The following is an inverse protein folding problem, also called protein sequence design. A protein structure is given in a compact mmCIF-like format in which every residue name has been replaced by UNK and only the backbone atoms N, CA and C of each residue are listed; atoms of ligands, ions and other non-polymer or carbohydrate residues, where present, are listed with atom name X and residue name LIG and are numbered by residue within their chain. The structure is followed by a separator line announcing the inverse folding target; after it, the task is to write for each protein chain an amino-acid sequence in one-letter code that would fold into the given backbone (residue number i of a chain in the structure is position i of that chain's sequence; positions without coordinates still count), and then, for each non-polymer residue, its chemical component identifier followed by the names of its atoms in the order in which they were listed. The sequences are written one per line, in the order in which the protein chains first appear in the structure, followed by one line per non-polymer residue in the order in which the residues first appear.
data_IF_449731642267
#
_entry.id   IF_449731642267
#
_cell.length_a   1.000
_cell.length_b   1.000
_cell.length_c   1.000
_cell.angle_alpha   90.00
_cell.angle_beta   90.00
_cell.angle_gamma   90.00
#
_symmetry.space_group_name_H-M   'P 1'
#
loop_
_entity.id
_entity.type
_entity.pdbx_description
1 polymer ?
#
# COMPACT_ATOMS: atom_id res chain seq x y z
N UNK A 1 -31.94 -17.22 55.44
CA UNK A 1 -31.09 -17.38 54.41
C UNK A 1 -30.22 -15.93 54.82
N UNK A 2 -28.98 -15.92 55.39
CA UNK A 2 -28.43 -14.32 55.92
C UNK A 2 -26.85 -15.04 55.59
N UNK A 3 -26.20 -14.33 54.65
CA UNK A 3 -25.05 -14.61 54.34
C UNK A 3 -23.88 -13.92 55.66
N UNK A 4 -22.49 -14.82 55.73
CA UNK A 4 -21.80 -14.41 56.66
C UNK A 4 -21.39 -12.59 56.27
N UNK A 5 -20.88 -11.74 57.11
CA UNK A 5 -20.40 -10.40 56.87
C UNK A 5 -19.05 -10.66 56.44
N UNK A 6 -18.66 -10.07 54.87
CA UNK A 6 -17.34 -10.23 54.29
C UNK A 6 -16.52 -9.73 55.14
N UNK A 7 -15.44 -10.43 55.31
CA UNK A 7 -14.23 -9.88 55.86
C UNK A 7 -13.74 -8.84 55.35
N UNK A 8 -13.84 -8.08 55.65
CA UNK A 8 -12.69 -6.17 54.71
C UNK A 8 -11.19 -6.32 55.48
N UNK A 9 -10.27 -7.27 54.74
CA UNK A 9 -8.96 -6.76 55.23
C UNK A 9 -8.72 -5.21 55.04
N UNK A 10 -8.57 -4.52 56.23
CA UNK A 10 -7.84 -3.50 56.73
C UNK A 10 -6.58 -3.18 55.43
N UNK A 11 -7.05 -2.12 54.80
CA UNK A 11 -5.81 -1.60 53.68
C UNK A 11 -4.39 -1.64 54.05
N UNK A 12 -3.21 -2.31 53.92
CA UNK A 12 -1.98 -1.94 54.54
C UNK A 12 -1.63 -0.56 54.62
N UNK A 13 -1.25 -0.14 55.53
CA UNK A 13 -1.06 1.89 56.12
C UNK A 13 0.78 1.81 55.19
N UNK A 14 0.57 1.54 53.86
CA UNK A 14 1.98 1.98 53.03
C UNK A 14 2.72 3.32 53.97
N UNK A 15 3.78 3.14 54.23
CA UNK A 15 4.44 4.43 55.42
C UNK A 15 5.14 5.48 54.51
N UNK A 16 5.14 6.27 54.59
CA UNK A 16 5.94 7.64 54.09
C UNK A 16 7.17 7.04 53.20
N UNK A 17 7.95 6.57 53.96
CA UNK A 17 9.08 5.96 52.95
C UNK A 17 8.86 4.96 52.02
N UNK A 18 7.80 3.91 52.13
CA UNK A 18 7.29 2.97 50.89
C UNK A 18 6.64 3.66 49.69
N UNK A 19 6.38 4.86 50.24
CA UNK A 19 5.58 5.92 48.96
C UNK A 19 6.66 6.30 48.60
N UNK A 20 7.74 6.81 49.12
CA UNK A 20 8.73 7.46 48.57
C UNK A 20 9.70 6.62 47.40
N UNK A 21 10.05 5.52 47.78
CA UNK A 21 10.63 4.32 47.17
C UNK A 21 9.68 4.52 45.91
N UNK A 22 8.33 3.93 46.18
CA UNK A 22 7.64 3.76 45.41
C UNK A 22 7.77 4.98 43.88
N UNK A 23 7.17 6.18 44.64
CA UNK A 23 7.41 7.58 43.45
C UNK A 23 8.88 7.42 42.74
N UNK A 24 9.89 7.01 43.54
CA UNK A 24 11.39 7.48 42.36
C UNK A 24 11.29 6.16 41.83
N UNK A 25 10.79 4.89 41.81
CA UNK A 25 10.77 3.93 40.99
C UNK A 25 9.96 4.52 39.72
N UNK A 26 8.62 4.72 39.48
CA UNK A 26 7.56 5.41 39.06
C UNK A 26 8.34 6.26 38.00
N UNK A 27 8.78 7.20 38.22
CA UNK A 27 9.51 8.28 37.76
C UNK A 27 10.85 7.91 37.33
N UNK A 28 11.78 7.07 36.96
CA UNK A 28 12.96 6.58 36.19
C UNK A 28 12.02 5.71 35.89
N UNK A 29 11.17 4.97 35.59
CA UNK A 29 10.09 4.23 34.77
C UNK A 29 9.40 5.12 33.75
N UNK A 30 8.79 5.80 34.32
CA UNK A 30 8.42 7.30 33.35
C UNK A 30 9.59 8.08 32.50
N UNK A 31 10.57 8.10 33.02
CA UNK A 31 12.03 8.86 32.17
C UNK A 31 12.35 7.70 31.43
N UNK A 32 12.48 6.81 31.51
CA UNK A 32 13.15 5.16 30.80
C UNK A 32 11.85 5.26 29.79
N UNK A 33 10.77 5.78 29.38
CA UNK A 33 9.90 5.30 28.93
C UNK A 33 9.38 6.45 27.86
N UNK A 34 9.83 7.76 28.27
CA UNK A 34 9.47 8.76 27.34
C UNK A 34 11.46 8.93 26.69
N UNK A 35 12.57 8.27 26.88
CA UNK A 35 14.14 8.09 26.26
C UNK A 35 13.56 7.14 25.06
N UNK A 36 13.01 5.99 25.38
CA UNK A 36 12.56 4.64 24.62
C UNK A 36 11.40 5.39 23.28
N UNK A 37 11.26 5.87 24.01
CA UNK A 37 9.56 6.91 22.55
C UNK A 37 10.69 7.87 21.96
N UNK A 38 11.42 8.93 22.48
CA UNK A 38 12.12 9.47 21.86
C UNK A 38 13.12 9.23 20.41
N UNK A 39 13.81 7.96 21.06
CA UNK A 39 14.33 7.15 20.29
C UNK A 39 14.07 6.46 19.59
N UNK A 40 12.54 5.89 19.00
CA UNK A 40 12.22 5.24 18.72
C UNK A 40 11.22 6.05 17.32
N UNK A 41 10.67 7.60 17.98
CA UNK A 41 10.43 8.30 17.08
C UNK A 41 11.66 8.68 16.19
N UNK A 42 12.72 8.98 16.57
CA UNK A 42 13.92 9.27 15.56
C UNK A 42 14.31 8.53 14.68
N UNK A 43 14.48 7.25 15.20
CA UNK A 43 14.26 5.96 14.54
C UNK A 43 13.20 6.04 13.05
N UNK A 44 12.07 6.04 13.45
CA UNK A 44 11.22 6.33 12.07
C UNK A 44 11.19 7.27 11.75
N UNK A 45 11.35 8.39 12.03
CA UNK A 45 11.43 9.77 10.96
C UNK A 45 12.73 9.44 10.32
N UNK A 46 14.04 8.88 11.09
CA UNK A 46 15.58 8.60 9.93
C UNK A 46 14.69 7.78 8.59
N UNK A 47 14.27 6.44 9.33
CA UNK A 47 13.72 5.55 8.33
C UNK A 47 13.26 5.61 7.10
N UNK A 48 12.01 6.51 7.61
CA UNK A 48 10.93 7.29 6.72
C UNK A 48 11.86 8.30 5.55
N UNK A 49 12.80 8.72 5.69
CA UNK A 49 13.27 10.10 5.42
C UNK A 49 14.20 9.32 4.39
N UNK A 50 14.71 8.35 4.47
CA UNK A 50 15.81 6.97 3.88
C UNK A 50 14.63 6.97 2.60
N UNK A 51 13.78 6.15 3.11
CA UNK A 51 12.83 5.50 2.01
C UNK A 51 12.17 6.26 0.97
N UNK A 52 11.75 7.55 1.80
CA UNK A 52 11.27 8.80 0.84
C UNK A 52 12.11 8.75 -0.69
N UNK A 53 13.72 9.07 -0.29
CA UNK A 53 14.86 9.37 -1.22
C UNK A 53 14.68 8.64 -1.60
N UNK A 54 14.89 7.33 -1.13
CA UNK A 54 14.41 6.44 -1.98
C UNK A 54 13.87 5.84 -3.06
N UNK A 55 12.60 5.69 -2.67
CA UNK A 55 11.12 5.84 -3.57
C UNK A 55 11.23 7.00 -5.02
N UNK A 56 11.87 8.32 -4.53
CA UNK A 56 11.86 9.22 -5.23
C UNK A 56 13.37 9.30 -6.55
N UNK A 57 14.56 8.57 -5.99
CA UNK A 57 14.99 7.54 -6.94
C UNK A 57 15.20 6.98 -7.75
N UNK A 58 13.76 6.23 -6.52
CA UNK A 58 13.49 4.71 -8.33
C UNK A 58 11.87 5.65 -9.27
N UNK A 59 11.55 6.61 -8.94
CA UNK A 59 10.72 6.95 -9.47
C UNK A 59 11.13 8.23 -10.52
N UNK A 60 12.57 8.80 -10.25
CA UNK A 60 13.11 9.19 -11.22
C UNK A 60 13.55 8.51 -12.41
N UNK A 61 13.92 7.06 -11.85
CA UNK A 61 14.27 6.15 -13.59
C UNK A 61 13.05 5.59 -13.95
N UNK A 62 12.02 4.96 -13.22
CA UNK A 62 10.88 4.82 -13.77
C UNK A 62 9.85 4.93 -14.29
N UNK A 63 9.91 6.64 -14.11
CA UNK A 63 8.82 7.59 -14.21
C UNK A 63 7.53 7.47 -13.34
N UNK A 64 6.85 8.13 -13.08
CA UNK A 64 5.25 8.26 -12.28
C UNK A 64 4.40 6.64 -12.91
N UNK A 65 4.35 5.80 -11.83
CA UNK A 65 2.92 5.41 -12.18
C UNK A 65 1.58 5.89 -12.68
N UNK A 66 1.27 5.70 -14.12
CA UNK A 66 0.04 6.44 -14.78
C UNK A 66 -1.23 5.40 -14.43
N UNK A 67 -2.26 6.28 -14.07
CA UNK A 67 -3.89 5.71 -14.03
C UNK A 67 -3.82 5.28 -15.26
N UNK A 68 -4.70 4.04 -15.39
CA UNK A 68 -5.42 3.71 -16.76
C UNK A 68 -6.34 4.57 -17.33
N UNK A 69 -6.10 5.59 -18.66
CA UNK A 69 -6.77 6.39 -19.04
C UNK A 69 -6.72 6.46 -20.66
N UNK A 70 -8.07 6.49 -21.32
CA UNK A 70 -8.07 6.66 -22.77
C UNK A 70 -6.36 7.44 -23.47
N UNK A 71 -6.29 8.42 -23.27
CA UNK A 71 -5.26 9.18 -23.71
C UNK A 71 -4.08 8.91 -23.27
N UNK A 72 -3.71 7.85 -22.87
CA UNK A 72 -2.25 6.97 -22.59
C UNK A 72 -1.90 6.62 -24.21
N UNK A 73 -0.62 6.70 -24.63
CA UNK A 73 0.40 6.47 -25.66
C UNK A 73 0.05 4.73 -25.63
N UNK A 74 -0.22 4.35 -26.78
CA UNK A 74 -0.24 2.38 -26.91
C UNK A 74 0.76 1.80 -26.78
N UNK A 75 2.04 2.51 -27.02
CA UNK A 75 3.65 2.48 -26.80
C UNK A 75 4.02 2.21 -24.98
N UNK A 76 3.08 2.70 -24.15
CA UNK A 76 2.86 2.97 -22.53
C UNK A 76 3.11 1.15 -22.01
N UNK A 77 4.15 0.95 -21.37
CA UNK A 77 4.17 -0.34 -21.13
C UNK A 77 3.24 -0.28 -19.83
N UNK A 78 2.58 -1.89 -19.63
CA UNK A 78 1.70 -2.51 -18.64
C UNK A 78 2.05 -2.50 -17.19
N UNK A 79 3.84 -2.34 -17.31
CA UNK A 79 3.86 -2.25 -15.92
C UNK A 79 4.01 -0.87 -15.41
N UNK A 80 3.92 0.16 -16.02
CA UNK A 80 4.01 1.80 -15.55
C UNK A 80 2.42 1.93 -15.63
N UNK A 81 1.42 1.15 -15.51
CA UNK A 81 0.32 1.24 -15.19
C UNK A 81 -0.93 0.52 -14.49
N UNK A 82 -1.58 1.73 -13.93
CA UNK A 82 -2.11 1.15 -12.14
C UNK A 82 -3.25 0.08 -12.75
N UNK A 83 -2.86 -1.24 -12.96
CA UNK A 83 -3.90 -1.91 -13.08
C UNK A 83 -4.04 -2.62 -11.46
N UNK A 84 -5.50 -3.30 -11.67
CA UNK A 84 -5.71 -4.21 -10.86
C UNK A 84 -4.88 -5.41 -10.68
N UNK A 85 -4.34 -6.16 -9.73
CA UNK A 85 -2.94 -7.46 -9.59
C UNK A 85 -4.13 -8.51 -10.40
N UNK A 86 -4.92 -8.83 -10.39
CA UNK A 86 -5.76 -9.75 -11.46
C UNK A 86 -5.72 -9.20 -12.96
N UNK A 87 -5.73 -8.50 -13.61
CA UNK A 87 -5.81 -7.42 -14.99
C UNK A 87 -4.18 -7.63 -15.02
N UNK A 88 -2.88 -7.36 -14.16
CA UNK A 88 -1.79 -7.33 -14.13
C UNK A 88 -1.59 -8.60 -14.78
N UNK A 89 -1.62 -9.57 -13.92
CA UNK A 89 -1.29 -10.81 -14.21
C UNK A 89 -1.53 -11.74 -15.31
N UNK A 90 -2.80 -11.45 -15.49
CA UNK A 90 -3.62 -11.78 -16.89
C UNK A 90 -2.69 -11.74 -18.15
N UNK A 91 -2.66 -10.30 -17.93
CA UNK A 91 -1.82 -9.73 -19.42
C UNK A 91 -0.25 -9.96 -18.99
N UNK A 92 0.24 -10.04 -18.34
CA UNK A 92 1.58 -10.83 -17.72
C UNK A 92 2.00 -12.02 -18.68
N UNK A 93 0.69 -12.54 -18.19
CA UNK A 93 1.14 -14.55 -18.41
C UNK A 93 0.78 -14.40 -19.51
N UNK A 94 -0.50 -13.56 -20.51
CA UNK A 94 -0.14 -13.73 -21.70
C UNK A 94 0.72 -13.29 -22.47
N UNK A 95 1.78 -12.31 -21.62
CA UNK A 95 3.40 -11.86 -22.27
C UNK A 95 2.34 -10.65 -22.90
N UNK A 96 1.55 -10.03 -23.08
CA UNK A 96 1.54 -8.27 -23.15
C UNK A 96 2.12 -7.89 -22.43
N UNK A 97 2.62 -6.72 -22.96
CA UNK A 97 4.03 -5.53 -22.71
C UNK A 97 3.12 -4.31 -22.71
N UNK A 98 2.24 -3.69 -23.79
CA UNK A 98 1.61 -2.79 -24.00
C UNK A 98 0.46 -2.38 -23.94
N UNK A 99 0.09 -0.82 -23.42
CA UNK A 99 -1.49 -0.65 -23.46
C UNK A 99 -1.93 -1.10 -24.84
N UNK A 100 -1.17 -0.56 -26.41
CA UNK A 100 -1.78 -0.51 -27.76
C UNK A 100 -2.14 -2.05 -27.65
N UNK A 101 -1.57 -3.26 -27.55
CA UNK A 101 -2.04 -4.62 -27.46
C UNK A 101 -3.32 -4.85 -26.70
N UNK A 102 -3.47 -4.38 -25.26
CA UNK A 102 -4.71 -4.32 -24.88
C UNK A 102 -5.58 -4.15 -25.54
N UNK A 103 -5.88 -2.86 -26.32
CA UNK A 103 -6.69 -2.14 -27.05
C UNK A 103 -6.89 -2.81 -28.05
N UNK A 104 -6.08 -3.56 -28.74
CA UNK A 104 -6.50 -4.00 -30.56
C UNK A 104 -6.78 -5.34 -30.12
N UNK A 105 -6.53 -5.93 -28.68
CA UNK A 105 -7.04 -7.64 -28.63
C UNK A 105 -8.97 -7.48 -28.74
N UNK A 106 -9.09 -8.47 -29.10
CA UNK A 106 -10.60 -8.44 -29.25
C UNK A 106 -11.36 -8.79 -27.97
N UNK A 107 -12.62 -8.73 -27.49
CA UNK A 107 -13.26 -8.80 -26.53
C UNK A 107 -13.15 -10.56 -26.09
N UNK A 108 -13.52 -11.21 -27.07
CA UNK A 108 -12.97 -12.56 -26.66
C UNK A 108 -11.77 -13.31 -26.64
N UNK A 109 -10.73 -12.60 -27.19
CA UNK A 109 -8.89 -12.87 -26.64
C UNK A 109 -9.32 -12.35 -25.30
N UNK A 110 -9.78 -11.38 -25.12
CA UNK A 110 -9.57 -10.88 -23.59
C UNK A 110 -10.39 -12.07 -22.17
N UNK A 111 -10.84 -12.44 -22.97
CA UNK A 111 -12.13 -13.49 -22.01
C UNK A 111 -11.83 -14.47 -22.10
N UNK A 112 -10.39 -15.05 -23.07
CA UNK A 112 -9.65 -16.40 -23.38
C UNK A 112 -8.42 -15.95 -22.05
N UNK A 113 -8.60 -15.07 -21.70
CA UNK A 113 -7.33 -15.21 -20.47
C UNK A 113 -7.44 -15.45 -19.03
N UNK A 114 -6.67 -16.20 -18.83
CA UNK A 114 -6.91 -17.11 -17.30
C UNK A 114 -7.08 -15.73 -16.66
N UNK A 115 -7.75 -16.09 -15.71
CA UNK A 115 -8.01 -15.21 -14.33
C UNK A 115 -8.57 -13.82 -14.77
N UNK A 116 -9.26 -13.31 -15.90
CA UNK A 116 -10.23 -12.33 -16.40
C UNK A 116 -11.51 -12.79 -16.92
N UNK A 117 -12.22 -11.79 -16.11
CA UNK A 117 -13.68 -12.09 -16.25
C UNK A 117 -14.32 -10.56 -17.11
N UNK A 118 -15.64 -11.02 -17.25
CA UNK A 118 -16.65 -9.93 -18.26
C UNK A 118 -15.77 -8.23 -17.31
N UNK A 119 -16.06 -8.42 -16.10
CA UNK A 119 -16.14 -7.21 -15.24
C UNK A 119 -14.79 -6.35 -15.58
N UNK A 120 -13.83 -7.23 -15.76
CA UNK A 120 -12.52 -6.87 -15.94
C UNK A 120 -11.89 -6.32 -17.52
N UNK A 121 -12.63 -6.98 -18.00
CA UNK A 121 -13.02 -6.66 -19.94
C UNK A 121 -13.69 -5.12 -20.32
N UNK A 122 -15.06 -5.36 -19.43
CA UNK A 122 -15.55 -3.90 -19.39
C UNK A 122 -14.62 -2.93 -18.67
N UNK A 123 -13.97 -3.18 -17.46
CA UNK A 123 -13.02 -1.80 -16.84
C UNK A 123 -12.36 -1.60 -17.60
N UNK A 124 -11.32 -2.60 -18.76
CA UNK A 124 -10.47 -1.87 -19.33
C UNK A 124 -11.03 -1.38 -20.88
N UNK A 125 -12.38 -1.41 -21.11
CA UNK A 125 -12.65 -0.44 -22.28
C UNK A 125 -13.29 0.40 -21.73
N UNK A 126 -13.75 0.83 -20.88
CA UNK A 126 -14.25 2.15 -20.44
C UNK A 126 -12.92 2.78 -19.85
N UNK A 127 -11.99 2.49 -19.25
CA UNK A 127 -10.97 2.99 -18.76
C UNK A 127 -9.48 4.00 -19.95
N UNK A 128 -9.54 2.48 -20.49
CA UNK A 128 -8.70 2.80 -21.86
C UNK A 128 -9.01 3.12 -23.08
N UNK A 129 -10.56 3.35 -23.26
CA UNK A 129 -11.26 3.54 -24.06
C UNK A 129 -11.09 1.99 -25.08
N UNK A 130 -11.97 2.39 -26.49
CA UNK A 130 -12.15 1.52 -28.07
C UNK A 130 -10.41 1.11 -28.34
N UNK A 131 -10.03 0.68 -29.39
CA UNK A 131 -9.32 1.21 -30.32
C UNK A 131 -9.19 2.60 -30.88
N UNK A 132 -8.10 3.12 -30.61
CA UNK A 132 -8.38 4.63 -31.42
C UNK A 132 -8.76 4.37 -32.97
N UNK A 133 -9.40 4.48 -33.58
CA UNK A 133 -9.72 4.59 -35.11
C UNK A 133 -9.06 5.88 -36.05
N UNK A 134 -8.39 6.60 -34.80
CA UNK A 134 -7.15 7.16 -35.67
C UNK A 134 -5.33 6.71 -35.41
N UNK A 135 -5.50 5.94 -35.97
CA UNK A 135 -4.31 4.99 -36.53
C UNK A 135 -3.36 6.16 -36.50
N UNK A 136 -2.37 6.60 -35.96
CA UNK A 136 -1.03 7.03 -36.50
C UNK A 136 -0.17 5.17 -36.01
N UNK A 137 -0.09 5.13 -37.16
CA UNK A 137 1.57 4.18 -37.02
C UNK A 137 2.18 5.01 -38.21
N UNK A 138 3.13 5.16 -37.90
CA UNK A 138 4.37 5.89 -38.89
C UNK A 138 4.90 4.77 -39.58
N UNK A 139 4.08 4.34 -40.71
CA UNK A 139 4.83 3.23 -41.74
C UNK A 139 6.10 3.17 -41.34
N UNK A 140 6.57 2.09 -40.99
CA UNK A 140 8.13 1.90 -41.71
C UNK A 140 8.59 1.37 -42.54
N UNK A 141 8.82 2.44 -43.42
CA UNK A 141 9.58 2.44 -44.76
C UNK A 141 11.00 1.71 -44.36
#
# INVERSE_FOLDING_TARGET
MTKPPGNFEQPKLVTKAEREARKAFREGDAKAAMTEHETAEEAFSNNRERLKAERLAREAVEGPMLYPAPELPDDTPIEKVRFSTRIRNALTAAGWKTVGEIREASDETLLGLQDLGKGSVSHLRETLGLPSTDGVRPDRG
#
